data_IF_222308935766
#
_entry.id   IF_222308935766
#
_cell.length_a   1.000
_cell.length_b   1.000
_cell.length_c   1.000
_cell.angle_alpha   90.00
_cell.angle_beta   90.00
_cell.angle_gamma   90.00
#
_symmetry.space_group_name_H-M   'P 1'
#
loop_
_entity.id
_entity.type
_entity.pdbx_description
1 polymer ?
#
# COMPACT_ATOMS: atom_id res chain seq x y z
N UNK A 1 -21.63 -42.55 21.50
CA UNK A 1 -20.19 -42.67 21.90
C UNK A 1 -19.11 -41.64 20.93
N UNK A 2 -18.57 -42.62 20.12
CA UNK A 2 -17.33 -41.68 19.01
C UNK A 2 -18.43 -39.85 18.74
N UNK A 3 -18.82 -40.22 17.47
CA UNK A 3 -19.89 -38.99 17.48
C UNK A 3 -20.19 -37.72 18.23
N UNK A 4 -20.52 -38.43 19.83
CA UNK A 4 -20.68 -37.58 20.62
C UNK A 4 -19.58 -36.93 21.39
N UNK A 5 -18.51 -37.50 21.35
CA UNK A 5 -17.49 -37.19 22.19
C UNK A 5 -16.55 -36.09 21.08
N UNK A 6 -16.55 -36.83 19.51
CA UNK A 6 -16.14 -35.97 18.14
C UNK A 6 -17.26 -34.16 18.51
N UNK A 7 -18.54 -34.15 19.19
CA UNK A 7 -19.40 -32.89 18.69
C UNK A 7 -18.89 -32.51 19.92
N UNK A 8 -18.11 -33.10 20.88
CA UNK A 8 -18.08 -32.23 22.48
C UNK A 8 -16.95 -31.82 22.71
N UNK A 9 -16.27 -32.36 21.23
CA UNK A 9 -14.34 -31.63 21.77
C UNK A 9 -14.35 -30.47 21.25
N UNK A 10 -13.31 -29.53 22.00
CA UNK A 10 -12.94 -27.93 21.66
C UNK A 10 -12.59 -28.22 20.45
N UNK A 11 -12.11 -29.16 19.56
CA UNK A 11 -11.33 -28.53 18.37
C UNK A 11 -13.12 -28.62 17.18
N UNK A 12 -14.28 -29.28 17.26
CA UNK A 12 -15.16 -28.84 16.52
C UNK A 12 -15.84 -27.88 16.94
N UNK A 13 -15.54 -27.35 18.49
CA UNK A 13 -16.18 -26.14 18.81
C UNK A 13 -15.44 -24.50 17.92
N UNK A 14 -13.73 -24.83 18.05
CA UNK A 14 -13.31 -23.88 17.54
C UNK A 14 -13.30 -23.92 15.81
N UNK A 15 -13.66 -25.02 15.03
CA UNK A 15 -13.64 -25.05 13.66
C UNK A 15 -15.04 -24.48 13.66
N UNK A 16 -16.54 -24.68 14.25
CA UNK A 16 -17.10 -23.49 13.66
C UNK A 16 -17.33 -22.57 13.87
N UNK A 17 -16.33 -21.79 15.32
CA UNK A 17 -16.07 -20.26 14.98
C UNK A 17 -15.10 -20.14 13.65
N UNK A 18 -14.36 -20.44 13.61
CA UNK A 18 -13.55 -19.97 12.56
C UNK A 18 -14.33 -20.52 11.33
N UNK A 19 -14.93 -21.27 11.28
CA UNK A 19 -15.61 -21.28 9.86
C UNK A 19 -16.64 -19.97 9.80
N UNK A 20 -17.25 -19.68 11.02
CA UNK A 20 -18.33 -18.55 10.78
C UNK A 20 -17.47 -17.22 10.49
N UNK A 21 -16.47 -16.87 11.51
CA UNK A 21 -15.71 -15.83 10.97
C UNK A 21 -15.22 -15.98 9.59
N UNK A 22 -14.56 -17.16 9.18
CA UNK A 22 -14.06 -16.94 7.84
C UNK A 22 -15.29 -16.55 6.70
N UNK A 23 -16.55 -17.44 6.94
CA UNK A 23 -17.67 -16.69 6.04
C UNK A 23 -17.93 -14.80 5.93
N UNK A 24 -17.73 -14.53 7.10
CA UNK A 24 -17.94 -13.18 7.53
C UNK A 24 -16.41 -12.42 6.67
N UNK A 25 -15.65 -12.72 7.45
CA UNK A 25 -13.81 -12.01 7.03
C UNK A 25 -14.56 -12.33 5.15
N UNK A 26 -14.54 -13.45 4.74
CA UNK A 26 -14.60 -12.97 3.28
C UNK A 26 -15.83 -12.30 2.24
N UNK A 27 -17.09 -12.43 3.06
CA UNK A 27 -18.01 -11.34 2.97
C UNK A 27 -17.75 -10.08 2.65
N UNK A 28 -17.03 -9.58 3.53
CA UNK A 28 -16.53 -8.35 3.79
C UNK A 28 -15.09 -7.60 2.90
N UNK A 29 -14.41 -8.72 2.91
CA UNK A 29 -13.07 -8.69 1.93
C UNK A 29 -14.00 -8.52 0.37
N UNK A 30 -14.52 -9.33 0.49
CA UNK A 30 -15.35 -9.24 -1.26
C UNK A 30 -16.31 -8.01 -1.86
N UNK A 31 -16.89 -7.06 -0.70
CA UNK A 31 -17.50 -6.18 -0.38
C UNK A 31 -16.58 -5.29 -0.47
N UNK A 32 -15.29 -5.05 -0.20
CA UNK A 32 -14.60 -4.17 0.04
C UNK A 32 -13.58 -4.20 -1.46
N UNK A 33 -13.36 -5.28 -2.03
CA UNK A 33 -13.16 -5.60 -3.28
C UNK A 33 -14.01 -4.77 -4.52
N UNK A 34 -15.27 -4.83 -4.58
CA UNK A 34 -15.95 -4.82 -5.39
C UNK A 34 -16.13 -3.00 -5.12
N UNK A 35 -16.64 -2.12 -4.32
CA UNK A 35 -16.19 -0.64 -4.19
C UNK A 35 -14.90 -0.38 -4.60
N UNK A 36 -13.69 -0.97 -4.17
CA UNK A 36 -12.68 -0.54 -4.67
C UNK A 36 -12.89 -0.32 -6.58
N UNK A 37 -13.17 -1.68 -6.99
CA UNK A 37 -13.39 -1.76 -8.43
C UNK A 37 -14.19 -0.83 -8.80
N UNK A 38 -15.16 -0.63 -8.15
CA UNK A 38 -16.33 0.33 -8.58
C UNK A 38 -15.67 1.75 -8.50
N UNK A 39 -14.85 1.85 -7.63
CA UNK A 39 -14.00 3.45 -8.01
C UNK A 39 -12.88 3.60 -8.31
N UNK A 40 -12.20 2.51 -8.76
CA UNK A 40 -11.54 2.53 -10.04
C UNK A 40 -12.01 2.58 -11.26
N UNK A 41 -13.33 2.35 -11.71
CA UNK A 41 -13.91 2.12 -12.74
C UNK A 41 -14.41 3.75 -12.78
N UNK A 42 -14.44 4.16 -11.87
CA UNK A 42 -14.75 6.15 -11.77
C UNK A 42 -13.94 6.92 -11.92
N UNK A 43 -13.25 6.69 -11.21
CA UNK A 43 -11.93 7.49 -11.75
C UNK A 43 -11.45 7.49 -13.12
N UNK A 44 -10.98 6.00 -14.03
CA UNK A 44 -11.20 6.12 -15.14
C UNK A 44 -11.67 6.67 -16.21
N UNK A 45 -13.09 6.69 -16.10
CA UNK A 45 -14.19 7.37 -16.76
C UNK A 45 -14.04 9.09 -16.23
N UNK A 46 -13.79 9.51 -15.55
CA UNK A 46 -13.67 10.66 -14.95
C UNK A 46 -12.52 11.49 -15.74
N UNK A 47 -11.18 10.91 -15.24
CA UNK A 47 -9.82 11.28 -16.05
C UNK A 47 -9.87 11.30 -17.53
N UNK A 48 -10.69 10.25 -18.31
CA UNK A 48 -11.01 10.30 -19.46
C UNK A 48 -11.88 11.61 -19.90
N UNK A 49 -12.59 11.65 -19.39
CA UNK A 49 -13.76 13.26 -19.36
C UNK A 49 -13.00 13.87 -18.99
N UNK A 50 -11.87 14.45 -18.23
CA UNK A 50 -11.30 15.47 -17.76
C UNK A 50 -10.18 15.52 -19.15
N UNK A 51 -9.62 14.38 -19.70
CA UNK A 51 -8.79 14.58 -20.99
C UNK A 51 -9.22 15.19 -21.81
N UNK A 52 -10.50 14.97 -22.25
CA UNK A 52 -11.31 15.15 -23.58
C UNK A 52 -11.49 16.51 -23.45
N UNK A 53 -11.90 17.12 -21.88
CA UNK A 53 -12.43 18.62 -22.02
C UNK A 53 -11.43 19.68 -21.87
N UNK A 54 -10.22 18.99 -21.24
CA UNK A 54 -8.84 19.39 -21.42
C UNK A 54 -8.38 19.88 -22.87
N UNK A 55 -8.64 18.87 -23.44
CA UNK A 55 -8.34 18.86 -25.14
C UNK A 55 -8.89 19.95 -25.66
N UNK A 56 -10.32 20.05 -25.56
CA UNK A 56 -11.31 20.80 -26.51
C UNK A 56 -11.15 22.24 -26.35
N UNK A 57 -10.58 22.65 -24.92
CA UNK A 57 -10.63 23.72 -24.30
C UNK A 57 -9.71 24.17 -24.80
N UNK A 58 -8.01 23.43 -24.62
CA UNK A 58 -6.41 23.67 -25.60
C UNK A 58 -7.11 24.47 -26.68
N UNK A 59 -7.37 23.42 -28.03
CA UNK A 59 -7.82 23.44 -29.21
C UNK A 59 -8.45 24.19 -29.31
N UNK A 60 -9.75 24.75 -28.36
CA UNK A 60 -10.41 26.05 -28.96
C UNK A 60 -9.23 27.56 -28.72
N UNK A 61 -8.45 27.40 -27.51
CA UNK A 61 -7.98 28.34 -27.70
C UNK A 61 -6.55 28.68 -28.17
N UNK A 62 -6.44 27.36 -29.10
CA UNK A 62 -5.32 27.46 -29.73
C UNK A 62 -5.84 27.88 -31.38
N UNK A 63 -7.44 27.54 -31.47
CA UNK A 63 -7.38 28.31 -32.95
C UNK A 63 -8.06 29.34 -32.37
N UNK A 64 -8.85 30.36 -31.14
CA UNK A 64 -9.09 31.19 -30.84
C UNK A 64 -8.02 32.18 -31.29
N UNK A 65 -6.45 32.23 -30.40
CA UNK A 65 -5.71 32.96 -30.93
C UNK A 65 -4.00 32.63 -31.23
N UNK A 66 -4.23 31.41 -32.26
CA UNK A 66 -2.90 31.19 -33.05
C UNK A 66 -3.38 31.10 -34.30
N UNK A 67 -4.14 30.72 -34.59
CA UNK A 67 -4.99 30.95 -36.48
C UNK A 67 -4.33 31.59 -37.15
N UNK A 68 -4.36 32.87 -36.92
CA UNK A 68 -3.28 33.87 -37.30
C UNK A 68 -1.98 34.00 -37.99
N UNK A 69 -1.57 32.71 -36.81
CA UNK A 69 -0.15 32.41 -37.29
C UNK A 69 0.64 31.66 -38.84
N UNK A 70 -1.10 31.21 -39.45
CA UNK A 70 -1.10 30.92 -40.77
C UNK A 70 -0.98 32.18 -41.69
N UNK A 71 0.40 31.98 -42.15
CA UNK A 71 0.15 33.24 -43.82
C UNK A 71 -0.97 33.28 -44.42
N UNK A 72 -1.22 34.34 -45.28
CA UNK A 72 -2.89 34.61 -45.57
C UNK A 72 -3.79 34.29 -44.80
N UNK A 73 -4.02 33.79 -43.50
CA UNK A 73 -5.27 34.03 -42.72
C UNK A 73 -5.87 35.40 -42.23
N UNK A 74 -6.63 36.07 -42.21
CA UNK A 74 -7.03 37.24 -41.94
C UNK A 74 -7.90 37.09 -40.77
N UNK A 75 -8.30 37.95 -39.98
CA UNK A 75 -9.90 38.22 -39.03
C UNK A 75 -11.02 38.03 -39.80
N UNK A 76 -11.59 38.19 -41.19
CA UNK A 76 -12.44 37.21 -41.51
C UNK A 76 -12.48 36.13 -42.00
N UNK A 77 -11.50 35.45 -42.86
CA UNK A 77 -11.15 33.85 -42.35
C UNK A 77 -11.18 33.47 -41.29
N UNK A 78 -10.62 33.94 -40.40
CA UNK A 78 -10.84 33.43 -38.89
C UNK A 78 -11.82 32.91 -38.12
N UNK A 79 -12.59 34.49 -38.11
CA UNK A 79 -14.14 34.45 -38.22
C UNK A 79 -14.95 33.39 -38.61
N UNK A 80 -15.24 33.29 -39.81
CA UNK A 80 -15.76 32.08 -40.99
C UNK A 80 -15.09 30.58 -40.32
N UNK A 81 -13.74 30.70 -40.11
CA UNK A 81 -13.09 29.13 -39.68
C UNK A 81 -13.90 29.00 -38.35
N UNK A 82 -13.66 29.65 -37.25
CA UNK A 82 -14.49 29.25 -36.07
C UNK A 82 -15.75 29.25 -35.87
N UNK A 83 -17.26 29.95 -36.79
CA UNK A 83 -18.13 29.75 -36.72
C UNK A 83 -18.46 29.02 -37.71
N UNK A 84 -18.25 28.29 -38.98
CA UNK A 84 -19.09 27.25 -39.94
C UNK A 84 -17.90 25.98 -39.74
N UNK A 85 -16.58 25.74 -39.19
CA UNK A 85 -15.38 24.64 -39.74
C UNK A 85 -15.67 24.53 -38.22
N UNK A 86 -15.06 25.15 -37.19
CA UNK A 86 -14.47 24.20 -35.51
C UNK A 86 -15.87 24.15 -35.55
N UNK A 87 -15.96 22.82 -34.68
CA UNK A 87 -16.41 22.11 -33.79
C UNK A 87 -15.85 21.39 -32.92
N UNK A 88 -14.69 21.70 -32.43
CA UNK A 88 -13.93 21.63 -31.19
C UNK A 88 -12.80 20.42 -31.71
N UNK A 89 -12.47 20.06 -32.41
CA UNK A 89 -10.84 19.15 -32.43
C UNK A 89 -10.38 20.18 -33.87
N UNK A 90 -8.88 19.86 -34.08
CA UNK A 90 -7.90 20.38 -34.67
C UNK A 90 -8.28 19.89 -36.25
N UNK A 91 -9.13 18.18 -36.45
CA UNK A 91 -9.54 17.50 -37.64
C UNK A 91 -10.07 18.12 -38.45
N UNK A 92 -11.36 18.66 -37.95
CA UNK A 92 -12.45 19.79 -38.40
C UNK A 92 -11.69 21.10 -39.57
N UNK A 93 -10.88 21.24 -39.44
CA UNK A 93 -9.98 22.48 -40.06
C UNK A 93 -9.05 21.93 -41.37
N UNK A 94 -9.11 20.52 -41.37
CA UNK A 94 -8.64 20.14 -42.63
C UNK A 94 -9.13 20.23 -44.19
N UNK A 95 -10.27 20.75 -44.07
CA UNK A 95 -10.91 20.79 -45.46
C UNK A 95 -11.79 22.54 -45.10
N UNK A 96 -11.50 23.01 -44.38
CA UNK A 96 -11.92 24.38 -44.51
C UNK A 96 -12.30 25.35 -45.69
N UNK A 97 -11.69 25.05 -47.21
CA UNK A 97 -11.77 25.82 -48.24
C UNK A 97 -13.35 25.24 -48.89
N UNK A 98 -13.50 23.88 -48.46
CA UNK A 98 -14.87 23.46 -49.01
C UNK A 98 -16.01 24.58 -48.41
N UNK A 99 -15.64 24.93 -47.10
CA UNK A 99 -16.53 25.98 -46.11
C UNK A 99 -16.44 27.44 -46.48
N UNK A 100 -15.36 28.02 -46.27
CA UNK A 100 -15.09 29.35 -46.25
C UNK A 100 -14.79 29.51 -47.21
N UNK A 101 -15.45 30.57 -47.96
CA UNK A 101 -14.66 31.48 -48.96
C UNK A 101 -13.40 32.34 -48.77
N UNK A 102 -12.66 32.68 -50.11
CA UNK A 102 -11.39 32.75 -49.27
C UNK A 102 -10.21 31.89 -49.17
N UNK A 103 -10.27 30.66 -48.81
CA UNK A 103 -9.12 29.59 -48.15
C UNK A 103 -8.73 28.92 -49.71
N UNK A 104 -8.03 29.58 -50.30
CA UNK A 104 -6.78 28.85 -51.37
C UNK A 104 -6.20 27.11 -51.10
N UNK A 105 -6.17 26.58 -52.14
CA UNK A 105 -5.49 25.47 -51.90
C UNK A 105 -3.74 25.52 -51.03
N UNK A 106 -3.27 26.87 -51.12
CA UNK A 106 -2.01 27.17 -50.36
C UNK A 106 -2.12 27.41 -49.24
N UNK A 107 -3.59 28.48 -49.10
CA UNK A 107 -3.77 28.65 -47.27
C UNK A 107 -4.03 26.98 -46.58
N UNK A 108 -4.79 26.41 -47.22
CA UNK A 108 -5.58 24.82 -46.60
C UNK A 108 -4.36 23.80 -46.58
N UNK A 109 -3.60 24.38 -47.56
CA UNK A 109 -1.92 23.41 -47.40
C UNK A 109 -1.16 23.77 -45.69
N UNK A 110 -1.11 24.83 -45.78
CA UNK A 110 -0.81 25.50 -44.38
C UNK A 110 -1.55 25.76 -43.34
N UNK A 111 -2.67 24.94 -43.28
CA UNK A 111 -3.47 25.23 -42.41
C UNK A 111 -3.31 23.75 -42.01
N UNK A 112 -3.40 22.62 -42.79
CA UNK A 112 -3.34 21.01 -42.59
C UNK A 112 -1.26 20.81 -41.77
N UNK A 113 -0.61 21.96 -42.31
CA UNK A 113 0.47 21.65 -41.56
C UNK A 113 0.49 22.43 -40.23
N UNK A 114 -0.07 22.99 -39.94
CA UNK A 114 -0.47 24.10 -38.76
C UNK A 114 -0.59 22.99 -37.67
N UNK A 115 -2.14 22.24 -38.07
CA UNK A 115 -3.04 21.26 -37.95
C UNK A 115 -1.68 20.22 -37.04
N UNK A 116 -1.31 19.61 -38.25
CA UNK A 116 -0.34 18.71 -37.64
C UNK A 116 0.81 18.75 -36.95
N UNK A 117 1.02 20.03 -36.79
CA UNK A 117 2.54 20.46 -35.69
C UNK A 117 1.57 20.67 -34.07
N UNK A 118 0.64 20.99 -34.09
CA UNK A 118 -0.34 21.44 -33.09
C UNK A 118 -0.87 20.02 -32.62
N UNK A 119 -1.16 19.04 -33.61
CA UNK A 119 -1.96 17.75 -33.08
C UNK A 119 -0.60 16.88 -32.41
N UNK A 120 0.51 17.11 -32.91
CA UNK A 120 1.43 16.77 -32.23
C UNK A 120 1.82 17.08 -30.87
N UNK A 121 2.25 18.31 -31.33
CA UNK A 121 2.52 19.03 -29.22
C UNK A 121 1.32 18.87 -28.43
N UNK A 122 -0.40 18.19 -28.65
CA UNK A 122 -1.07 18.60 -28.28
C UNK A 122 -1.06 17.76 -26.37
N UNK A 123 -0.46 16.74 -26.21
CA UNK A 123 0.13 15.84 -25.32
C UNK A 123 0.75 16.75 -24.07
N UNK A 124 2.37 17.29 -25.21
CA UNK A 124 2.90 18.28 -24.33
C UNK A 124 2.04 19.70 -23.46
N UNK A 125 1.08 20.37 -24.43
CA UNK A 125 0.49 21.50 -24.17
C UNK A 125 -0.34 21.29 -23.04
N UNK A 126 -1.19 20.50 -23.07
CA UNK A 126 -2.15 19.82 -22.36
C UNK A 126 -1.73 19.46 -20.62
N UNK A 127 -0.28 18.91 -20.77
CA UNK A 127 0.92 19.57 -19.34
C UNK A 127 1.04 20.43 -18.76
N UNK A 128 1.27 22.05 -19.70
CA UNK A 128 1.52 22.85 -19.24
C UNK A 128 0.30 23.66 -18.75
N UNK A 129 0.51 24.73 -18.27
CA UNK A 129 -0.73 25.72 -18.14
C UNK A 129 -1.34 26.73 -19.11
N UNK A 130 -2.57 26.87 -19.18
CA UNK A 130 -3.08 27.38 -20.15
C UNK A 130 -4.73 27.97 -19.80
N UNK A 131 -5.20 29.09 -20.48
CA UNK A 131 -6.32 29.34 -20.06
C UNK A 131 -7.93 28.17 -19.87
N UNK A 132 -8.19 28.22 -19.15
CA UNK A 132 -9.27 26.97 -18.48
C UNK A 132 -8.83 25.65 -18.23
N UNK A 133 -7.86 25.42 -18.31
CA UNK A 133 -7.51 24.27 -17.42
C UNK A 133 -7.86 24.77 -15.82
N UNK A 134 -7.57 25.41 -15.21
CA UNK A 134 -7.87 25.46 -13.97
C UNK A 134 -9.40 25.29 -13.24
N UNK A 135 -9.89 25.52 -14.48
CA UNK A 135 -11.70 25.58 -14.36
C UNK A 135 -11.82 23.92 -14.87
N UNK A 136 -11.43 23.45 -16.01
CA UNK A 136 -11.81 22.07 -16.12
C UNK A 136 -10.86 21.25 -15.00
N UNK A 137 -9.82 21.51 -14.38
CA UNK A 137 -9.53 20.72 -13.06
C UNK A 137 -10.58 20.86 -11.61
N UNK A 138 -10.52 22.04 -11.55
CA UNK A 138 -11.93 22.20 -10.18
C UNK A 138 -13.15 21.62 -10.64
N UNK A 139 -13.28 20.77 -11.29
CA UNK A 139 -14.88 20.28 -11.66
C UNK A 139 -14.52 19.03 -11.45
N UNK A 140 -12.91 18.45 -11.67
CA UNK A 140 -12.89 16.87 -12.07
C UNK A 140 -11.93 16.38 -10.87
N UNK A 141 -11.08 17.13 -10.55
CA UNK A 141 -10.31 16.70 -9.43
C UNK A 141 -10.71 16.51 -7.85
N UNK A 142 -11.30 17.21 -7.90
CA UNK A 142 -12.18 16.78 -6.01
C UNK A 142 -12.70 15.27 -6.05
N UNK A 143 -13.05 14.91 -6.91
CA UNK A 143 -14.39 13.72 -7.27
C UNK A 143 -13.51 12.40 -7.00
N UNK A 144 -12.07 12.57 -8.26
CA UNK A 144 -10.86 11.77 -8.75
C UNK A 144 -10.30 11.81 -7.13
N UNK A 145 -10.10 12.54 -6.51
CA UNK A 145 -9.08 12.41 -5.72
C UNK A 145 -9.67 11.72 -4.43
N UNK A 146 -11.49 11.84 -3.73
CA UNK A 146 -12.18 11.21 -3.21
C UNK A 146 -12.41 9.81 -3.35
N UNK A 147 -12.07 9.47 -4.65
CA UNK A 147 -12.09 8.30 -5.20
C UNK A 147 -11.25 7.60 -5.13
N UNK A 148 -9.70 7.91 -5.25
CA UNK A 148 -8.39 7.61 -5.10
C UNK A 148 -8.40 7.09 -3.61
N UNK A 149 -8.45 8.47 -2.78
CA UNK A 149 -8.71 7.93 -0.99
C UNK A 149 -9.43 7.06 -0.67
N UNK A 150 -10.77 6.77 -1.27
CA UNK A 150 -11.39 6.07 -0.91
C UNK A 150 -10.86 4.09 -1.31
N UNK A 151 -10.48 3.81 -2.58
CA UNK A 151 -10.03 3.20 -2.99
C UNK A 151 -8.58 2.28 -2.11
N UNK A 152 -7.95 3.76 -1.90
CA UNK A 152 -6.66 3.34 -0.98
C UNK A 152 -7.31 2.75 0.34
N UNK A 153 -8.02 3.24 0.78
CA UNK A 153 -8.91 3.02 1.86
C UNK A 153 -8.86 1.44 2.13
N UNK A 154 -9.83 1.61 1.37
CA UNK A 154 -10.53 0.22 1.17
C UNK A 154 -9.36 -0.93 0.98
N UNK A 155 -8.16 -0.52 0.07
CA UNK A 155 -7.04 -2.01 0.28
C UNK A 155 -6.55 -1.84 1.54
N UNK A 156 -6.34 -0.60 2.17
CA UNK A 156 -5.32 -0.86 3.48
C UNK A 156 -6.52 -1.81 4.57
N UNK A 157 -8.15 -1.86 4.53
CA UNK A 157 -8.75 -2.30 5.27
C UNK A 157 -8.49 -3.60 4.72
N UNK A 158 -8.55 -3.84 3.23
CA UNK A 158 -8.56 -5.55 2.97
C UNK A 158 -7.30 -5.98 3.44
N UNK A 159 -6.37 -5.68 3.65
CA UNK A 159 -4.98 -6.28 3.82
C UNK A 159 -4.90 -7.02 5.32
N UNK A 160 -5.31 -6.27 6.80
CA UNK A 160 -5.94 -7.53 7.67
C UNK A 160 -6.45 -8.48 7.33
N UNK A 161 -7.51 -7.94 6.82
CA UNK A 161 -8.92 -9.46 6.44
C UNK A 161 -8.55 -10.45 5.37
N UNK A 162 -7.10 -10.15 4.62
CA UNK A 162 -6.21 -11.17 4.12
C UNK A 162 -5.76 -12.15 4.89
N UNK A 163 -4.63 -11.30 6.38
CA UNK A 163 -3.83 -12.02 6.67
C UNK A 163 -4.49 -12.97 7.80
N UNK A 164 -5.45 -12.71 8.29
CA UNK A 164 -6.68 -13.36 8.74
C UNK A 164 -7.47 -14.56 8.49
N UNK A 165 -8.15 -14.28 7.02
CA UNK A 165 -8.19 -15.23 6.49
C UNK A 165 -7.10 -16.10 5.91
N UNK A 166 -5.63 -16.40 5.61
CA UNK A 166 -4.89 -16.67 5.71
C UNK A 166 -4.86 -17.45 7.04
N UNK A 167 -4.76 -17.21 8.11
CA UNK A 167 -4.55 -17.82 9.71
C UNK A 167 -5.52 -18.53 9.86
N UNK A 168 -6.72 -18.30 9.35
CA UNK A 168 -8.06 -19.13 9.43
C UNK A 168 -7.68 -20.32 8.67
N UNK A 169 -7.43 -20.51 7.46
CA UNK A 169 -7.28 -21.15 6.41
C UNK A 169 -5.99 -22.62 7.17
N UNK A 170 -5.03 -21.72 7.15
CA UNK A 170 -3.69 -22.60 8.16
C UNK A 170 -4.27 -23.85 9.28
N UNK A 171 -5.65 -23.22 9.97
CA UNK A 171 -6.09 -23.74 11.26
C UNK A 171 -6.98 -24.71 10.93
N UNK A 172 -8.21 -24.32 10.04
CA UNK A 172 -9.03 -25.22 9.42
C UNK A 172 -8.25 -26.50 8.86
N UNK A 173 -7.14 -26.25 8.09
CA UNK A 173 -6.78 -27.40 6.91
C UNK A 173 -6.50 -28.48 8.11
N UNK A 174 -5.96 -28.62 9.14
CA UNK A 174 -5.53 -29.76 10.09
C UNK A 174 -6.91 -29.78 10.61
N UNK A 175 -7.66 -29.05 11.38
CA UNK A 175 -8.80 -29.20 12.13
C UNK A 175 -10.28 -30.11 11.19
N UNK A 176 -10.00 -30.26 10.02
CA UNK A 176 -10.65 -30.69 8.47
C UNK A 176 -10.62 -31.64 8.47
N UNK A 177 -8.95 -32.46 9.24
CA UNK A 177 -8.61 -33.70 9.09
C UNK A 177 -9.17 -34.69 9.42
N UNK A 178 -9.57 -34.14 10.78
CA UNK A 178 -10.19 -34.94 11.88
C UNK A 178 -11.73 -34.86 11.71
N UNK A 179 -12.18 -35.94 11.89
CA UNK A 179 -13.46 -36.35 11.60
C UNK A 179 -14.06 -37.47 12.74
N UNK A 180 -15.46 -37.43 12.61
CA UNK A 180 -16.02 -38.89 13.82
C UNK A 180 -15.72 -40.23 13.53
N UNK A 181 -15.33 -40.33 12.42
CA UNK A 181 -14.67 -41.67 12.09
C UNK A 181 -13.16 -41.86 12.13
N UNK A 182 -12.41 -41.00 12.86
CA UNK A 182 -10.97 -40.71 13.28
C UNK A 182 -11.11 -40.69 14.46
N UNK A 183 -12.39 -40.74 15.48
CA UNK A 183 -12.43 -40.82 17.10
C UNK A 183 -13.20 -42.38 17.24
N UNK A 184 -13.85 -42.73 16.21
CA UNK A 184 -14.47 -44.47 16.56
C UNK A 184 -13.15 -45.43 15.60
N UNK A 185 -12.11 -45.17 15.13
CA UNK A 185 -10.63 -45.79 14.89
C UNK A 185 -10.14 -45.76 16.30
N UNK A 186 -9.80 -44.81 17.05
CA UNK A 186 -9.10 -44.82 17.84
C UNK A 186 -9.93 -45.47 19.30
N UNK A 187 -11.30 -45.94 19.25
CA UNK A 187 -11.90 -46.28 20.25
C UNK A 187 -11.59 -48.00 20.14
N UNK A 188 -11.33 -48.39 18.41
CA UNK A 188 -11.50 -49.62 18.03
C UNK A 188 -10.16 -50.14 17.81
N UNK A 189 -9.10 -49.47 18.03
CA UNK A 189 -7.74 -49.65 18.10
C UNK A 189 -7.02 -48.59 18.79
N UNK A 190 -6.59 -48.62 19.73
CA UNK A 190 -5.90 -48.45 20.86
C UNK A 190 -4.28 -47.84 20.50
N UNK A 191 -4.08 -49.10 19.71
CA UNK A 191 -2.41 -49.05 18.65
C UNK A 191 -2.28 -47.92 17.85
N UNK A 192 -3.59 -47.65 17.51
CA UNK A 192 -3.56 -47.14 15.75
C UNK A 192 -3.87 -45.72 15.91
N UNK A 193 -3.44 -44.64 17.26
CA UNK A 193 -4.37 -43.41 17.27
C UNK A 193 -3.71 -42.51 16.39
N UNK A 194 -4.33 -41.73 15.43
CA UNK A 194 -4.34 -40.79 14.97
C UNK A 194 -3.12 -39.41 16.00
N UNK A 195 -1.90 -39.27 15.74
CA UNK A 195 -1.07 -38.49 16.05
C UNK A 195 -2.07 -36.50 16.80
N UNK A 196 -2.85 -36.44 15.99
CA UNK A 196 -3.25 -35.31 15.61
C UNK A 196 -4.77 -34.95 16.78
N UNK A 197 -5.59 -36.26 16.94
CA UNK A 197 -6.51 -36.29 17.84
C UNK A 197 -6.37 -35.23 18.99
N UNK A 198 -5.20 -36.06 19.56
CA UNK A 198 -5.49 -35.20 21.21
C UNK A 198 -4.97 -33.77 21.04
N UNK A 199 -4.28 -33.10 19.95
CA UNK A 199 -4.17 -31.92 20.06
C UNK A 199 -5.78 -31.19 19.55
N UNK A 200 -6.73 -32.15 18.76
CA UNK A 200 -7.87 -32.11 18.26
C UNK A 200 -8.82 -31.95 19.14
N UNK A 201 -8.95 -32.41 20.67
CA UNK A 201 -9.42 -32.75 21.78
C UNK A 201 -9.03 -31.19 22.59
N UNK A 202 -7.92 -31.04 22.79
CA UNK A 202 -7.37 -29.17 23.28
C UNK A 202 -8.01 -28.26 22.04
N UNK A 203 -8.34 -28.26 20.88
CA UNK A 203 -8.49 -27.34 19.59
C UNK A 203 -7.50 -27.02 19.45
N UNK A 204 -7.63 -25.52 18.90
CA UNK A 204 -6.52 -24.98 18.71
C UNK A 204 -5.42 -23.59 19.23
N UNK A 205 -5.97 -23.93 20.92
CA UNK A 205 -5.06 -23.60 22.17
C UNK A 205 -6.24 -24.67 23.05
N UNK A 206 -5.00 -25.16 23.67
CA UNK A 206 -5.37 -25.52 25.45
C UNK A 206 -6.44 -24.48 26.26
N UNK A 207 -6.95 -25.29 27.24
CA UNK A 207 -7.90 -24.84 28.56
C UNK A 207 -7.26 -23.90 29.12
N UNK A 208 -6.15 -24.50 29.96
CA UNK A 208 -5.08 -23.76 30.47
C UNK A 208 -4.54 -22.55 29.63
N UNK A 209 -4.59 -22.46 28.11
CA UNK A 209 -3.90 -21.34 28.25
C UNK A 209 -4.52 -20.12 27.97
N UNK A 210 -4.29 -19.03 28.14
CA UNK A 210 -4.94 -17.88 27.44
C UNK A 210 -5.54 -17.67 26.19
N UNK A 211 -6.38 -17.47 25.76
CA UNK A 211 -7.02 -17.14 24.79
C UNK A 211 -6.21 -16.33 23.88
N UNK A 212 -5.46 -16.90 22.59
CA UNK A 212 -5.04 -16.25 21.46
C UNK A 212 -5.29 -14.61 21.40
N UNK A 213 -5.08 -13.73 21.32
CA UNK A 213 -5.29 -12.10 20.41
C UNK A 213 -6.00 -12.28 19.65
N UNK A 214 -5.13 -13.27 17.86
CA UNK A 214 -6.04 -13.33 16.84
C UNK A 214 -6.83 -14.21 16.91
N UNK A 215 -7.37 -15.11 17.66
CA UNK A 215 -8.05 -16.07 17.84
C UNK A 215 -9.61 -15.33 18.10
N UNK A 216 -9.23 -14.37 19.28
CA UNK A 216 -10.63 -13.55 19.84
C UNK A 216 -10.84 -12.47 19.05
N UNK A 217 -9.48 -11.40 18.22
CA UNK A 217 -10.05 -10.93 16.94
C UNK A 217 -10.87 -11.42 16.17
N UNK A 218 -10.80 -12.54 15.65
CA UNK A 218 -11.21 -13.46 14.50
C UNK A 218 -12.44 -13.92 14.74
N UNK A 219 -12.71 -14.08 16.13
CA UNK A 219 -14.05 -14.60 16.37
C UNK A 219 -14.94 -13.45 17.05
N UNK A 220 -14.38 -12.36 17.08
CA UNK A 220 -15.28 -11.50 17.34
C UNK A 220 -16.29 -11.23 15.88
N UNK A 221 -15.98 -11.14 14.68
CA UNK A 221 -16.54 -11.56 13.74
C UNK A 221 -17.27 -12.45 13.50
N UNK A 222 -17.47 -13.01 14.46
CA UNK A 222 -18.52 -14.36 14.77
C UNK A 222 -19.98 -14.56 15.05
N UNK A 223 -19.98 -12.99 15.53
CA UNK A 223 -20.95 -12.72 16.33
C UNK A 223 -21.15 -12.81 18.12
N UNK A 224 -20.59 -13.91 18.42
CA UNK A 224 -19.97 -14.33 19.83
C UNK A 224 -19.06 -13.80 20.41
N UNK A 225 -19.11 -13.74 21.67
CA UNK A 225 -18.46 -13.54 22.81
C UNK A 225 -17.44 -14.82 22.96
N UNK A 226 -16.13 -15.24 22.64
CA UNK A 226 -14.82 -16.19 23.15
C UNK A 226 -15.54 -16.89 24.14
N UNK A 227 -15.82 -15.88 25.50
CA UNK A 227 -16.17 -15.93 26.62
C UNK A 227 -17.54 -16.90 27.32
N UNK A 228 -18.29 -16.51 26.17
CA UNK A 228 -19.78 -17.44 26.05
C UNK A 228 -19.72 -18.20 25.95
N UNK A 229 -18.81 -18.62 25.32
CA UNK A 229 -18.96 -20.13 24.27
C UNK A 229 -18.45 -21.23 24.64
N UNK A 230 -16.63 -20.52 25.35
CA UNK A 230 -16.27 -21.52 26.36
C UNK A 230 -16.50 -22.05 27.65
N UNK A 231 -17.65 -21.47 27.95
CA UNK A 231 -18.07 -21.99 29.48
C UNK A 231 -18.99 -23.01 29.53
N UNK A 232 -19.53 -23.18 27.73
CA UNK A 232 -20.69 -24.73 27.95
C UNK A 232 -19.61 -25.39 27.78
N UNK A 233 -18.81 -26.13 27.81
CA UNK A 233 -18.07 -27.20 27.61
C UNK A 233 -17.29 -27.68 28.83
N UNK A 234 -16.82 -26.72 29.64
CA UNK A 234 -16.40 -27.10 31.15
C UNK A 234 -16.91 -27.88 31.85
N UNK A 235 -18.17 -28.65 31.55
CA UNK A 235 -18.75 -29.54 32.61
C UNK A 235 -18.82 -30.90 32.68
N UNK A 236 -17.63 -31.15 31.72
CA UNK A 236 -17.33 -32.92 31.04
C UNK A 236 -15.91 -32.88 31.01
N UNK A 237 -15.37 -32.26 32.11
CA UNK A 237 -13.86 -33.14 32.22
C UNK A 237 -13.83 -33.91 33.18
N UNK A 238 -14.38 -34.73 33.36
CA UNK A 238 -14.23 -35.72 34.49
C UNK A 238 -14.02 -37.66 33.20
N UNK A 239 -13.16 -37.36 32.22
CA UNK A 239 -12.84 -38.34 31.57
C UNK A 239 -11.60 -39.07 32.25
N UNK A 240 -12.17 -40.30 33.46
CA UNK A 240 -11.39 -41.33 34.17
C UNK A 240 -10.23 -41.64 32.71
N UNK A 241 -8.79 -41.36 34.00
CA UNK A 241 -7.79 -42.19 33.26
C UNK A 241 -7.66 -43.53 32.96
N UNK A 242 -8.06 -44.02 32.07
CA UNK A 242 -8.01 -45.52 31.87
C UNK A 242 -6.26 -46.05 32.36
N UNK A 243 -6.71 -46.24 33.41
CA UNK A 243 -5.27 -47.65 34.55
C UNK A 243 -5.44 -47.04 35.82
N UNK A 244 -5.95 -47.72 36.86
CA UNK A 244 -5.89 -48.03 38.11
C UNK A 244 -6.35 -49.46 38.52
N UNK A 245 -5.83 -50.43 38.51
CA UNK A 245 -6.05 -51.68 39.60
C UNK A 245 -4.68 -51.96 39.97
N UNK A 246 -4.31 -52.29 40.90
CA UNK A 246 -3.28 -52.72 42.06
C UNK A 246 -2.01 -52.59 42.08
N UNK A 247 -1.37 -51.50 42.57
CA UNK A 247 -0.42 -51.52 44.07
C UNK A 247 -0.08 -50.59 44.46
N UNK A 248 -0.24 -49.60 45.64
CA UNK A 248 0.46 -49.13 46.05
C UNK A 248 0.90 -50.10 47.75
N UNK A 249 2.36 -49.67 48.08
CA UNK A 249 2.83 -48.54 48.33
C UNK A 249 4.14 -48.02 48.01
N UNK A 250 4.74 -46.90 47.99
CA UNK A 250 5.24 -45.69 49.07
C UNK A 250 5.99 -44.35 48.47
N UNK A 251 6.17 -43.56 49.65
CA UNK A 251 6.25 -42.52 49.61
C UNK A 251 7.41 -41.91 49.50
N UNK A 252 7.55 -40.40 49.05
CA UNK A 252 8.84 -39.60 48.31
C UNK A 252 9.60 -39.76 47.44
N UNK A 253 9.32 -39.11 46.02
CA UNK A 253 10.26 -38.11 45.39
C UNK A 253 9.50 -37.35 44.71
N UNK A 254 9.74 -36.43 44.65
CA UNK A 254 9.48 -35.30 43.55
C UNK A 254 10.50 -35.43 42.34
N UNK A 255 10.12 -35.22 41.19
CA UNK A 255 11.36 -34.73 40.64
C UNK A 255 10.90 -33.24 39.10
N UNK A 256 11.62 -32.80 39.16
CA UNK A 256 11.90 -31.48 38.33
C UNK A 256 11.97 -31.89 36.84
N UNK A 257 12.13 -30.91 36.00
CA UNK A 257 11.48 -31.09 34.64
C UNK A 257 12.74 -31.42 34.26
N UNK A 258 13.10 -32.35 32.62
CA UNK A 258 14.02 -32.88 32.20
C UNK A 258 14.45 -31.47 31.10
N UNK A 259 15.42 -30.38 31.24
CA UNK A 259 15.46 -29.82 30.06
C UNK A 259 16.87 -30.44 29.45
N UNK A 260 16.75 -30.60 28.19
CA UNK A 260 17.73 -31.43 27.67
C UNK A 260 17.27 -31.74 26.14
N UNK A 261 16.24 -32.18 25.79
CA UNK A 261 15.83 -33.35 24.67
C UNK A 261 15.08 -31.77 23.79
N UNK A 262 14.81 -30.82 24.48
CA UNK A 262 13.96 -29.93 22.77
C UNK A 262 14.96 -29.20 21.87
N UNK A 263 16.29 -28.48 22.56
CA UNK A 263 17.03 -28.49 21.44
C UNK A 263 17.76 -28.90 20.23
N UNK A 264 17.98 -30.41 20.28
CA UNK A 264 17.97 -31.15 19.80
C UNK A 264 16.64 -31.44 18.42
N UNK A 265 15.58 -31.38 18.93
CA UNK A 265 14.68 -31.87 17.77
C UNK A 265 14.11 -30.71 16.76
N UNK A 266 14.23 -29.28 17.13
CA UNK A 266 14.23 -28.00 16.35
C UNK A 266 15.50 -28.04 15.55
N UNK A 267 16.22 -27.51 15.74
CA UNK A 267 17.22 -27.96 14.30
C UNK A 267 17.45 -29.32 13.38
N UNK A 268 16.40 -30.27 13.40
CA UNK A 268 16.61 -31.36 12.64
C UNK A 268 15.35 -31.02 11.79
N UNK A 269 14.59 -30.20 12.34
CA UNK A 269 13.46 -30.02 11.27
C UNK A 269 13.75 -29.08 10.33
N UNK A 270 14.44 -28.08 10.54
CA UNK A 270 14.69 -26.85 9.41
C UNK A 270 15.75 -27.51 8.40
N UNK A 271 16.85 -28.68 8.47
CA UNK A 271 17.52 -28.86 7.39
C UNK A 271 16.23 -29.89 6.04
N UNK A 272 15.22 -30.15 6.80
CA UNK A 272 14.67 -31.53 5.77
C UNK A 272 13.38 -30.54 5.27
N UNK A 273 13.14 -29.85 5.90
CA UNK A 273 12.37 -28.61 5.04
C UNK A 273 13.35 -27.56 3.68
N UNK A 274 14.56 -27.30 3.39
CA UNK A 274 15.30 -26.45 2.57
C UNK A 274 14.98 -27.67 1.32
N UNK A 275 15.17 -28.87 1.46
CA UNK A 275 15.47 -29.60 0.50
C UNK A 275 14.45 -29.74 -0.51
N UNK A 276 13.06 -29.66 0.30
CA UNK A 276 11.65 -30.33 -0.50
C UNK A 276 11.18 -28.28 -1.11
N UNK A 277 11.45 -27.69 -0.91
CA UNK A 277 11.56 -26.74 -1.42
C UNK A 277 12.20 -26.09 -2.72
N UNK A 278 13.33 -26.60 -3.04
CA UNK A 278 14.44 -26.37 -4.06
C UNK A 278 13.72 -27.24 -5.03
N UNK A 279 13.04 -28.23 -5.21
CA UNK A 279 12.74 -29.19 -6.15
C UNK A 279 10.93 -28.50 -6.95
N UNK A 280 10.34 -28.01 -6.08
CA UNK A 280 9.24 -27.67 -6.77
C UNK A 280 9.19 -26.22 -7.06
N UNK A 281 10.61 -25.17 -7.07
CA UNK A 281 10.53 -23.96 -8.27
C UNK A 281 10.89 -24.15 -9.81
N UNK A 282 11.75 -25.19 -9.56
CA UNK A 282 12.40 -25.52 -10.91
C UNK A 282 11.13 -26.42 -12.10
N UNK A 283 10.54 -27.07 -11.31
CA UNK A 283 9.44 -27.29 -12.65
C UNK A 283 7.86 -26.63 -12.80
N UNK A 284 7.68 -25.56 -11.82
CA UNK A 284 6.91 -24.47 -12.70
C UNK A 284 7.01 -23.34 -13.40
N UNK A 285 8.60 -23.13 -14.20
CA UNK A 285 8.90 -22.67 -14.81
C UNK A 285 8.80 -23.18 -16.30
N UNK A 286 8.13 -24.33 -16.45
CA UNK A 286 8.57 -25.07 -17.83
C UNK A 286 7.13 -24.81 -18.67
N UNK A 287 6.04 -24.39 -18.41
CA UNK A 287 4.35 -24.34 -18.64
C UNK A 287 3.70 -23.35 -18.59
N UNK A 288 4.62 -22.17 -19.07
CA UNK A 288 4.04 -20.90 -19.05
C UNK A 288 3.81 -20.52 -20.49
N UNK A 289 4.13 -20.43 -21.98
CA UNK A 289 4.47 -19.98 -23.07
C UNK A 289 3.91 -20.66 -24.51
N UNK A 290 3.07 -20.43 -24.68
CA UNK A 290 2.31 -20.58 -25.97
C UNK A 290 1.25 -20.14 -26.29
N UNK A 291 1.37 -18.96 -26.44
CA UNK A 291 0.37 -18.17 -27.53
C UNK A 291 0.64 -17.79 -28.55
N UNK A 292 -0.37 -19.04 -29.11
CA UNK A 292 -0.14 -19.01 -30.61
C UNK A 292 -0.75 -17.86 -31.11
N UNK A 293 0.24 -17.12 -31.98
CA UNK A 293 -0.73 -15.82 -33.24
C UNK A 293 0.33 -16.00 -34.01
N UNK A 294 0.04 -16.22 -35.68
CA UNK A 294 0.72 -17.07 -36.50
C UNK A 294 0.68 -15.45 -37.27
N UNK A 295 1.16 -14.58 -37.47
CA UNK A 295 1.22 -13.88 -39.06
C UNK A 295 2.75 -13.45 -39.75
N UNK A 296 2.45 -14.18 -40.99
CA UNK A 296 3.85 -13.67 -41.98
C UNK A 296 4.28 -12.51 -42.07
N UNK A 297 5.66 -12.24 -42.31
CA UNK A 297 6.43 -11.54 -42.90
C UNK A 297 7.17 -11.73 -43.27
N UNK A 298 6.68 -11.02 -44.94
CA UNK A 298 7.88 -11.32 -45.91
C UNK A 298 9.48 -11.25 -46.49
N UNK A 299 10.00 -11.82 -47.18
CA UNK A 299 11.88 -11.32 -46.93
C UNK A 299 12.16 -10.38 -47.81
N UNK A 300 13.34 -10.41 -47.37
CA UNK A 300 15.01 -9.73 -47.78
C UNK A 300 15.00 -8.47 -48.45
N UNK A 301 16.06 -8.15 -48.81
CA UNK A 301 17.64 -8.46 -48.50
C UNK A 301 18.53 -7.79 -47.55
N UNK A 302 19.58 -8.63 -46.88
CA UNK A 302 20.90 -8.46 -47.12
C UNK A 302 21.70 -7.30 -47.84
N UNK A 303 22.11 -6.59 -47.36
CA UNK A 303 23.73 -5.47 -48.10
C UNK A 303 25.00 -5.57 -46.91
N UNK A 304 25.77 -6.08 -47.19
CA UNK A 304 27.42 -6.38 -46.77
C UNK A 304 28.23 -4.91 -46.29
N UNK A 305 28.77 -5.36 -45.21
CA UNK A 305 29.89 -4.38 -44.91
C UNK A 305 31.02 -3.81 -45.54
N UNK A 306 31.05 -2.26 -45.61
CA UNK A 306 32.85 -1.94 -45.63
C UNK A 306 33.15 -0.90 -45.67
N UNK A 307 34.20 -1.22 -44.36
CA UNK A 307 34.88 -0.68 -43.83
C UNK A 307 35.59 0.75 -44.49
N UNK A 308 35.31 2.20 -44.08
CA UNK A 308 36.60 2.82 -44.65
C UNK A 308 37.20 3.86 -43.45
N UNK A 309 37.94 3.51 -42.73
CA UNK A 309 38.70 4.34 -41.79
C UNK A 309 39.48 5.38 -42.88
N UNK A 310 39.47 6.47 -41.88
CA UNK A 310 40.43 7.86 -41.46
C UNK A 310 40.49 9.02 -41.44
N UNK A 311 41.20 10.09 -40.58
CA UNK A 311 41.04 10.62 -39.51
C UNK A 311 41.21 11.90 -40.14
N UNK A 312 40.44 12.89 -38.99
CA UNK A 312 40.76 14.13 -39.14
C UNK A 312 40.78 14.70 -37.28
N UNK A 313 42.25 15.02 -36.95
CA UNK A 313 42.45 15.51 -35.17
C UNK A 313 42.43 16.97 -35.71
N UNK A 314 41.92 17.83 -34.37
CA UNK A 314 42.34 18.94 -33.67
C UNK A 314 42.25 18.64 -32.09
N UNK A 315 42.79 18.78 -31.55
CA UNK A 315 42.68 18.98 -29.74
C UNK A 315 43.17 20.53 -29.46
N UNK A 316 42.05 21.19 -28.77
CA UNK A 316 42.15 22.26 -27.83
C UNK A 316 42.81 22.25 -26.71
N UNK A 317 44.30 22.71 -26.85
CA UNK A 317 44.78 22.25 -25.45
C UNK A 317 44.71 24.08 -25.31
N UNK A 318 44.66 24.73 -24.24
CA UNK A 318 45.32 25.97 -23.66
C UNK A 318 45.73 25.52 -22.38
N UNK A 319 47.01 25.48 -21.97
CA UNK A 319 48.01 25.63 -20.80
C UNK A 319 48.08 27.27 -21.29
N UNK A 320 48.97 28.06 -19.71
CA UNK A 320 48.75 27.56 -18.09
C UNK A 320 50.05 28.95 -17.92
N UNK A 321 49.98 29.47 -16.60
CA UNK A 321 50.29 30.15 -15.58
C UNK A 321 49.72 30.41 -14.36
N UNK A 322 49.23 29.97 -13.38
CA UNK A 322 50.70 29.67 -11.89
C UNK A 322 52.22 30.58 -11.27
N UNK A 323 51.60 31.07 -10.26
CA UNK A 323 52.42 31.28 -9.27
C UNK A 323 51.62 31.36 -7.98
N UNK A 324 51.88 30.38 -7.15
CA UNK A 324 53.06 29.94 -6.25
C UNK A 324 53.41 31.12 -5.40
N UNK A 325 53.85 31.17 -3.75
CA UNK A 325 53.73 30.20 -2.72
C UNK A 325 53.43 31.24 -1.37
N UNK A 326 52.81 30.84 -0.66
CA UNK A 326 52.89 29.98 1.14
C UNK A 326 52.64 30.96 2.05
N UNK A 327 52.51 30.30 3.11
CA UNK A 327 53.27 29.44 4.27
C UNK A 327 51.98 28.67 4.96
N UNK A 328 52.38 27.59 5.58
CA UNK A 328 51.31 26.75 6.63
C UNK A 328 52.24 27.23 8.19
N UNK A 329 51.62 27.12 9.33
CA UNK A 329 52.12 25.94 10.00
C UNK A 329 50.66 25.11 10.55
N UNK A 330 50.32 24.04 10.35
CA UNK A 330 51.22 22.29 11.04
C UNK A 330 50.51 22.22 12.53
N UNK A 331 49.57 21.31 12.93
CA UNK A 331 48.74 20.75 13.55
C UNK A 331 49.89 19.79 14.64
N UNK A 332 49.32 19.66 16.08
CA UNK A 332 49.43 18.61 17.05
C UNK A 332 48.74 19.52 18.62
N UNK A 333 48.33 18.22 19.25
CA UNK A 333 48.37 17.49 19.72
C UNK A 333 46.95 16.96 20.28
N UNK A 334 46.44 15.38 19.76
CA UNK A 334 46.95 14.06 20.90
C UNK A 334 46.81 13.52 22.49
N UNK A 335 45.45 13.44 22.76
CA UNK A 335 45.41 12.62 23.64
C UNK A 335 44.41 10.93 23.68
N UNK A 336 44.90 10.02 23.63
CA UNK A 336 44.66 8.81 24.32
C UNK A 336 45.99 8.16 25.04
N UNK A 337 45.82 7.24 25.76
CA UNK A 337 44.74 6.51 26.19
C UNK A 337 44.84 6.51 28.04
N UNK A 338 43.49 5.39 28.53
CA UNK A 338 43.36 4.69 29.37
C UNK A 338 43.30 5.02 31.27
N UNK A 339 42.51 4.92 32.16
CA UNK A 339 42.13 3.79 32.59
C UNK A 339 41.13 3.52 33.48
N UNK A 340 40.77 2.53 33.53
CA UNK A 340 39.56 1.61 34.34
C UNK A 340 39.60 1.44 36.11
N UNK A 341 38.77 2.16 36.68
CA UNK A 341 38.07 1.24 37.65
C UNK A 341 36.83 1.46 37.63
N UNK A 342 36.40 0.45 38.18
CA UNK A 342 35.14 -0.08 38.75
C UNK A 342 35.09 0.64 40.31
N UNK A 343 34.04 1.31 40.80
CA UNK A 343 33.34 1.59 41.99
C UNK A 343 31.92 1.66 41.24
N UNK A 344 30.64 0.45 41.78
CA UNK A 344 29.65 0.33 41.75
C UNK A 344 28.96 2.06 43.16
N UNK A 345 28.47 2.65 42.87
CA UNK A 345 26.93 3.18 43.40
C UNK A 345 25.88 2.07 43.66
N UNK A 346 25.55 1.62 44.27
CA UNK A 346 23.89 0.48 44.57
C UNK A 346 23.45 2.10 43.88
N UNK A 347 22.08 1.90 43.23
CA UNK A 347 21.20 2.40 42.42
C UNK A 347 20.05 2.43 43.89
N UNK A 348 20.09 3.37 44.95
CA UNK A 348 18.97 4.01 45.37
C UNK A 348 17.81 4.52 44.33
N UNK A 349 16.58 4.32 44.04
CA UNK A 349 15.76 5.21 43.56
C UNK A 349 15.81 6.43 44.28
N UNK A 350 16.08 8.12 43.64
CA UNK A 350 15.99 8.92 43.59
C UNK A 350 14.95 9.74 42.79
N UNK A 351 13.28 9.88 43.44
CA UNK A 351 12.23 10.50 42.75
C UNK A 351 12.47 11.23 41.58
N UNK A 352 12.80 10.53 40.78
CA UNK A 352 12.90 11.98 39.04
C UNK A 352 12.06 12.98 39.25
N UNK A 353 12.15 14.17 39.12
CA UNK A 353 11.31 15.29 39.35
C UNK A 353 11.01 14.99 37.90
N UNK A 354 9.29 15.24 37.90
CA UNK A 354 8.82 15.14 36.68
C UNK A 354 8.98 16.65 35.72
N UNK A 355 9.49 16.00 34.71
CA UNK A 355 9.54 17.24 33.90
C UNK A 355 7.80 17.08 33.15
N UNK A 356 7.48 18.59 33.32
CA UNK A 356 6.33 19.18 33.00
C UNK A 356 6.85 19.82 31.70
N UNK A 357 6.31 18.83 30.17
CA UNK A 357 6.23 18.95 29.18
C UNK A 357 5.27 20.09 29.10
N UNK A 358 5.91 21.77 28.29
CA UNK A 358 5.08 22.65 28.13
C UNK A 358 4.33 22.44 27.07
N UNK A 359 2.69 22.67 26.82
CA UNK A 359 2.19 22.12 26.30
C UNK A 359 2.48 22.76 24.84
N UNK A 360 2.96 22.03 23.60
CA UNK A 360 2.89 22.96 22.71
C UNK A 360 1.37 23.16 21.73
N UNK A 361 1.40 24.90 21.61
CA UNK A 361 0.06 25.47 20.89
C UNK A 361 -0.56 24.37 20.28
N UNK A 362 -2.12 24.28 19.71
CA UNK A 362 -2.28 23.41 18.94
C UNK A 362 -3.31 24.31 18.22
N UNK A 363 -3.56 23.24 16.84
CA UNK A 363 -4.25 23.84 15.49
C UNK A 363 -5.49 22.71 15.84
N UNK A 364 -6.94 23.58 15.36
CA UNK A 364 -7.90 22.51 15.10
C UNK A 364 -7.95 22.59 13.53
N UNK A 365 -8.27 21.32 12.76
CA UNK A 365 -8.69 21.52 11.46
C UNK A 365 -10.00 21.80 11.04
N UNK A 366 -10.44 22.71 10.28
CA UNK A 366 -12.30 23.30 10.08
C UNK A 366 -12.62 23.07 9.02
N UNK A 367 -11.63 22.15 8.26
CA UNK A 367 -12.23 21.43 6.79
C UNK A 367 -12.77 19.94 7.27
N UNK A 368 -13.24 19.17 6.18
CA UNK A 368 -14.18 17.70 6.78
C UNK A 368 -12.64 16.73 6.22
N UNK A 369 -11.28 17.13 5.67
CA UNK A 369 -10.27 16.44 5.23
C UNK A 369 -9.65 17.78 4.99
N UNK A 370 -8.17 17.82 5.55
CA UNK A 370 -7.12 18.39 5.41
C UNK A 370 -5.69 16.93 4.92
N UNK A 371 -5.53 17.80 4.05
CA UNK A 371 -3.75 16.99 3.38
C UNK A 371 -2.63 17.04 4.65
N UNK A 372 -2.10 16.20 5.04
CA UNK A 372 -0.73 16.12 5.81
C UNK A 372 0.50 16.30 4.95
N UNK A 373 1.17 16.94 4.64
CA UNK A 373 1.86 16.81 3.88
C UNK A 373 3.52 16.44 4.18
N UNK A 374 4.68 15.94 3.11
CA UNK A 374 5.94 15.66 3.70
C UNK A 374 6.47 17.52 3.47
N UNK A 375 6.56 17.91 3.08
CA UNK A 375 7.37 19.43 3.07
C UNK A 375 5.43 20.64 2.79
N UNK A 376 6.34 21.83 2.83
CA UNK A 376 5.72 22.95 3.37
C UNK A 376 5.42 23.74 1.91
N UNK A 377 4.64 22.90 1.09
CA UNK A 377 4.12 23.09 -0.50
C UNK A 377 3.22 22.26 -0.64
N UNK A 378 1.64 22.37 -1.77
CA UNK A 378 1.08 22.03 -1.78
C UNK A 378 0.96 21.34 -3.36
N UNK A 379 2.57 20.86 -3.70
CA UNK A 379 3.18 20.07 -4.54
C UNK A 379 4.19 18.87 -3.86
N UNK A 380 3.98 18.80 -2.51
CA UNK A 380 4.48 17.85 -1.93
C UNK A 380 3.62 16.36 -1.83
N UNK A 381 4.20 15.70 -1.31
CA UNK A 381 3.59 14.09 -1.15
C UNK A 381 2.60 13.85 -0.08
N UNK A 382 1.95 13.29 0.22
CA UNK A 382 0.45 13.81 1.10
C UNK A 382 0.96 12.60 2.16
N UNK A 383 1.25 12.69 3.37
CA UNK A 383 1.67 11.43 3.99
C UNK A 383 0.52 10.88 5.56
N UNK A 384 -0.03 11.63 5.01
CA UNK A 384 -1.75 11.47 6.31
C UNK A 384 -2.65 12.81 5.93
N UNK A 385 -3.95 12.33 6.37
CA UNK A 385 -5.26 13.20 6.50
C UNK A 385 -5.26 13.35 8.12
N UNK A 386 -5.62 14.54 8.39
CA UNK A 386 -6.31 14.89 9.52
C UNK A 386 -7.93 15.63 9.34
N UNK A 387 -8.46 15.32 10.04
CA UNK A 387 -10.08 15.70 9.90
C UNK A 387 -10.83 16.46 10.33
N UNK A 388 -11.85 17.03 10.31
CA UNK A 388 -12.53 18.28 10.89
C UNK A 388 -12.74 17.72 12.35
N UNK A 389 -11.96 19.51 13.22
CA UNK A 389 -12.01 18.77 14.59
C UNK A 389 -10.70 18.48 15.53
N UNK A 390 -10.12 17.58 14.66
CA UNK A 390 -8.51 16.93 15.33
C UNK A 390 -8.17 18.20 15.58
N UNK A 391 -7.58 17.86 17.00
CA UNK A 391 -5.92 18.94 17.98
C UNK A 391 -4.78 18.17 16.95
N UNK A 392 -4.05 19.20 16.62
CA UNK A 392 -2.85 19.01 16.25
C UNK A 392 -1.77 19.92 16.59
N UNK A 393 -0.50 19.77 17.17
CA UNK A 393 0.45 20.00 18.17
C UNK A 393 1.20 21.14 17.23
N UNK A 394 1.50 22.06 17.05
CA UNK A 394 2.25 22.77 16.29
C UNK A 394 3.70 22.41 16.26
N UNK A 395 4.35 22.18 15.96
CA UNK A 395 6.26 22.10 16.17
C UNK A 395 6.43 23.17 15.80
N UNK A 396 6.59 23.72 14.71
CA UNK A 396 7.16 24.72 13.81
C UNK A 396 6.03 25.35 12.58
N UNK A 397 6.51 26.23 12.28
CA UNK A 397 5.99 27.04 11.01
C UNK A 397 6.82 27.61 10.67
N UNK A 398 6.62 27.77 9.02
CA UNK A 398 7.73 28.35 7.73
C UNK A 398 7.39 30.16 8.23
N UNK A 399 8.64 30.37 7.61
CA UNK A 399 8.82 31.74 7.60
C UNK A 399 7.78 32.75 7.41
N UNK A 400 7.05 32.27 6.72
CA UNK A 400 5.76 33.32 6.14
C UNK A 400 4.40 32.66 6.26
N UNK A 401 4.34 31.64 7.60
CA UNK A 401 2.92 31.50 8.34
C UNK A 401 2.19 30.82 7.32
N UNK A 402 2.49 30.24 5.76
CA UNK A 402 1.63 29.57 4.98
C UNK A 402 1.42 28.31 5.64
N UNK A 403 2.33 27.72 5.80
CA UNK A 403 2.57 26.62 6.64
C UNK A 403 3.04 26.41 7.83
N UNK A 404 2.00 24.70 8.63
CA UNK A 404 2.69 24.68 10.18
C UNK A 404 2.70 23.23 9.99
N UNK A 405 4.61 23.54 10.07
CA UNK A 405 5.14 21.80 11.04
C UNK A 405 3.78 21.09 12.07
N UNK A 406 3.11 20.32 12.13
CA UNK A 406 2.33 19.57 13.07
C UNK A 406 2.61 18.40 13.46
N UNK A 407 2.48 18.38 14.87
CA UNK A 407 2.32 16.49 15.14
C UNK A 407 0.92 16.12 15.63
N UNK A 408 0.73 14.77 15.02
CA UNK A 408 -0.58 14.01 15.44
C UNK A 408 -0.55 13.30 16.64
N UNK A 409 -1.95 12.96 17.29
CA UNK A 409 -1.88 12.58 18.25
C UNK A 409 -1.04 10.67 18.12
N UNK A 410 -1.51 10.55 16.75
CA UNK A 410 -0.29 9.26 16.78
C UNK A 410 1.40 9.22 16.43
N UNK A 411 1.64 10.24 16.56
CA UNK A 411 2.96 11.00 16.11
C UNK A 411 3.82 10.99 15.15
N UNK A 412 2.81 11.22 14.05
CA UNK A 412 3.13 11.47 12.41
C UNK A 412 2.99 13.17 12.53
N UNK A 413 4.34 13.63 12.05
CA UNK A 413 4.65 14.49 11.92
C UNK A 413 4.97 14.72 10.69
N UNK A 414 4.15 16.31 10.24
CA UNK A 414 3.77 16.68 8.65
C UNK A 414 3.67 18.20 8.84
N UNK A 415 3.40 18.26 7.40
CA UNK A 415 2.94 20.31 7.59
C UNK A 415 1.54 19.91 6.81
N UNK A 416 0.60 21.53 7.15
CA UNK A 416 -0.43 21.11 6.86
C UNK A 416 -0.33 22.65 6.89
N UNK A 417 -1.59 23.64 5.72
CA UNK A 417 -1.80 24.75 5.35
C UNK A 417 -2.26 25.31 6.57
N UNK A 418 -2.05 26.55 6.73
CA UNK A 418 -2.60 27.26 7.62
C UNK A 418 -4.08 27.85 7.47
N UNK A 419 -4.44 27.72 6.54
CA UNK A 419 -5.51 28.16 6.02
C UNK A 419 -6.83 27.28 6.33
N UNK A 420 -6.15 26.23 6.63
CA UNK A 420 -7.44 25.03 6.94
C UNK A 420 -7.41 24.41 8.59
N UNK A 421 -6.68 25.69 9.29
CA UNK A 421 -7.04 25.46 10.59
C UNK A 421 -6.97 26.43 11.27
N UNK A 422 -7.73 26.64 12.62
CA UNK A 422 -7.67 27.51 13.24
C UNK A 422 -6.96 27.30 14.86
N UNK A 423 -6.44 28.08 15.32
CA UNK A 423 -5.62 28.10 16.44
C UNK A 423 -6.87 28.10 17.62
N UNK A 424 -6.52 27.24 18.38
CA UNK A 424 -7.23 26.65 19.85
C UNK A 424 -6.83 27.74 20.95
N UNK A 425 -7.67 28.39 21.13
CA UNK A 425 -7.37 29.74 22.21
C UNK A 425 -8.13 29.33 23.20
N UNK A 426 -7.03 29.19 24.24
CA UNK A 426 -7.64 28.73 25.55
C UNK A 426 -8.67 29.53 25.88
N UNK A 427 -9.57 30.42 25.45
CA UNK A 427 -10.57 30.89 26.32
C UNK A 427 -11.06 30.10 27.60
N UNK A 428 -10.72 30.23 28.50
CA UNK A 428 -11.55 29.94 29.90
C UNK A 428 -12.78 29.46 29.94
N UNK A 429 -13.44 28.44 29.95
CA UNK A 429 -14.43 28.39 30.95
C UNK A 429 -14.04 26.85 31.88
#
# INVERSE_FOLDING_TARGET
MARQEYAQARGTAHKQLLSQAKNHIQSLYQKNLNKGREAETKIKALSARREQELERVLVRHLVENRLQEIHGIGPQQKTAILQQVFRGKLSDLQHASKTVPGITPKIQYEINRWVAQNQKALPDLINQDFPGKAVVDGKYYPEIESLEWLAHTLESENRPLQEKLQRIDAELTWLNQITPNTFLKSLRRPEQVNPELDRYLYGVFAEWEPVPEWFREIVSFSGKSPETLLTVTATSTKARPVNEVISKPNADSQPSPPHSTLRKAVELAIIIGAITGMCFFCFWLVLSVDVTRTTVSPAAPTFVATNTRRPSATPSVTATLRILTTAQPDPTATYTPSATQTNSPTVTPTDTATVTAVPLPQVRVIISAANLRAGPDASQPVVGIARAGDLLAIIDAEDDGAWLLVQTGDGLRAWIGSTVVEPVNEETN
#
